data_IF_665839321084
#
_entry.id   IF_665839321084
#
_cell.length_a   1.000
_cell.length_b   1.000
_cell.length_c   1.000
_cell.angle_alpha   90.00
_cell.angle_beta   90.00
_cell.angle_gamma   90.00
#
_symmetry.space_group_name_H-M   'P 1'
#
loop_
_entity.id
_entity.type
_entity.pdbx_description
1 polymer ?
#
# COMPACT_ATOMS: atom_id res chain seq x y z
N UNK A 1 -15.67 -11.40 5.80
CA UNK A 1 -14.53 -11.69 5.07
C UNK A 1 -14.98 -11.10 3.71
N UNK A 2 -15.19 -10.28 2.74
CA UNK A 2 -15.51 -10.35 1.40
C UNK A 2 -14.39 -10.96 0.53
N UNK A 3 -14.84 -11.92 -0.34
CA UNK A 3 -14.55 -12.68 -1.51
C UNK A 3 -14.29 -12.19 -2.52
N UNK A 4 -13.78 -12.86 -3.54
CA UNK A 4 -13.31 -12.58 -5.14
C UNK A 4 -14.78 -12.56 -5.39
N UNK A 5 -15.15 -13.83 -5.07
CA UNK A 5 -16.82 -14.57 -5.58
C UNK A 5 -17.78 -13.59 -5.29
N UNK A 6 -18.00 -12.87 -4.31
CA UNK A 6 -18.91 -11.47 -3.87
C UNK A 6 -18.77 -10.50 -4.62
N UNK A 7 -18.02 -9.97 -5.56
CA UNK A 7 -17.34 -8.81 -6.09
C UNK A 7 -17.98 -9.26 -7.45
N UNK A 8 -17.53 -10.68 -8.14
CA UNK A 8 -18.36 -11.39 -9.08
C UNK A 8 -19.62 -11.38 -9.22
N UNK A 9 -20.15 -11.76 -8.06
CA UNK A 9 -21.72 -12.04 -7.87
C UNK A 9 -22.58 -10.55 -7.42
N UNK A 10 -22.06 -9.72 -7.27
CA UNK A 10 -22.26 -8.44 -7.06
C UNK A 10 -23.92 -7.96 -8.02
N UNK A 11 -24.38 -8.08 -7.97
CA UNK A 11 -26.02 -7.44 -8.58
C UNK A 11 -26.32 -6.07 -8.19
N UNK A 12 -26.44 -4.84 -9.07
CA UNK A 12 -26.67 -3.16 -9.03
C UNK A 12 -27.94 -3.75 -7.90
N UNK A 13 -27.68 -2.22 -7.02
CA UNK A 13 -29.79 -2.13 -5.78
C UNK A 13 -29.42 -0.64 -6.23
N UNK A 14 -28.90 -0.29 -7.06
CA UNK A 14 -28.89 1.44 -7.12
C UNK A 14 -28.95 1.72 -8.33
N UNK A 15 -29.41 2.95 -8.64
CA UNK A 15 -29.27 3.56 -9.78
C UNK A 15 -27.35 3.98 -10.31
N UNK A 16 -26.88 4.31 -9.27
CA UNK A 16 -25.59 4.91 -8.89
C UNK A 16 -24.17 4.05 -8.43
N UNK A 17 -23.28 3.54 -8.78
CA UNK A 17 -22.43 3.16 -8.31
C UNK A 17 -21.20 4.06 -7.77
N UNK A 18 -20.64 4.10 -6.56
CA UNK A 18 -19.40 4.89 -6.22
C UNK A 18 -18.50 3.49 -5.63
N UNK A 19 -16.89 3.71 -6.06
CA UNK A 19 -15.80 3.22 -5.40
C UNK A 19 -15.47 4.01 -4.71
N UNK A 20 -15.07 3.71 -2.97
CA UNK A 20 -14.19 4.79 -2.65
C UNK A 20 -12.60 4.24 -2.30
N UNK A 21 -11.76 4.72 -2.26
CA UNK A 21 -10.38 4.58 -1.79
C UNK A 21 -10.88 4.97 -0.34
N UNK A 22 -9.70 3.53 0.37
CA UNK A 22 -9.68 4.19 1.97
C UNK A 22 -8.77 4.78 2.14
N UNK A 23 -7.19 4.64 1.91
CA UNK A 23 -6.37 5.40 2.31
C UNK A 23 -6.07 6.26 2.23
N UNK A 24 -6.02 7.61 2.27
CA UNK A 24 -6.34 9.16 1.97
C UNK A 24 -7.20 9.94 1.40
N UNK A 25 -8.34 9.11 1.00
CA UNK A 25 -10.00 9.22 0.95
C UNK A 25 -10.65 9.30 2.07
N UNK A 26 -11.29 8.29 2.87
CA UNK A 26 -12.00 8.13 3.74
C UNK A 26 -10.61 8.44 5.02
N UNK A 27 -9.73 7.88 5.42
CA UNK A 27 -8.66 7.76 6.26
C UNK A 27 -7.07 8.91 6.40
N UNK A 28 -7.13 9.66 7.04
CA UNK A 28 -6.30 10.22 7.14
C UNK A 28 -4.54 9.39 7.21
N UNK A 29 -4.59 8.35 6.96
CA UNK A 29 -3.45 7.44 6.89
C UNK A 29 -2.39 7.00 6.24
N UNK A 30 -2.21 7.78 5.41
CA UNK A 30 -1.19 7.41 4.12
C UNK A 30 -0.06 8.17 4.89
N UNK A 31 0.22 9.49 5.43
CA UNK A 31 1.21 10.19 6.19
C UNK A 31 2.05 9.22 7.42
N UNK A 32 1.49 8.32 8.16
CA UNK A 32 1.38 7.88 8.80
C UNK A 32 1.93 6.56 8.54
N UNK A 33 1.35 5.50 7.94
CA UNK A 33 1.85 4.68 6.99
C UNK A 33 2.70 4.86 6.48
N UNK A 34 3.02 5.62 5.87
CA UNK A 34 4.22 5.68 4.93
C UNK A 34 5.52 5.63 5.82
N UNK A 35 5.88 7.00 6.77
CA UNK A 35 6.61 7.44 7.69
C UNK A 35 6.93 6.89 8.60
N UNK A 36 5.79 5.86 9.13
CA UNK A 36 6.17 5.39 10.49
C UNK A 36 6.05 3.69 10.06
N UNK A 37 5.82 3.28 8.96
CA UNK A 37 5.50 1.64 8.73
C UNK A 37 6.57 1.51 6.86
N UNK A 38 6.16 1.97 6.17
CA UNK A 38 6.97 2.17 4.90
C UNK A 38 8.58 2.19 4.95
N UNK A 39 8.04 3.65 5.46
CA UNK A 39 9.98 4.35 5.06
C UNK A 39 11.03 3.60 6.13
N UNK A 40 10.55 3.68 7.29
CA UNK A 40 11.47 2.65 8.42
C UNK A 40 12.09 1.24 7.57
N UNK A 41 11.16 0.24 7.37
CA UNK A 41 11.44 -0.69 6.87
C UNK A 41 11.99 -0.82 5.52
N UNK A 42 11.95 -0.07 4.70
CA UNK A 42 12.97 0.48 3.42
C UNK A 42 14.28 0.45 3.96
N UNK A 43 14.29 1.63 4.96
CA UNK A 43 15.66 1.93 5.28
C UNK A 43 16.68 0.81 6.08
N UNK A 44 15.68 -0.02 7.08
CA UNK A 44 16.26 -1.45 7.90
C UNK A 44 16.29 -2.42 7.23
N UNK A 45 15.50 -3.03 5.79
CA UNK A 45 16.07 -4.11 5.02
C UNK A 45 16.75 -3.71 3.31
N UNK A 46 16.78 -3.08 3.38
CA UNK A 46 17.48 -2.26 2.78
C UNK A 46 19.01 -1.78 2.93
N UNK A 47 19.20 -1.58 4.10
CA UNK A 47 20.36 -1.41 4.51
C UNK A 47 20.67 0.08 4.21
N UNK A 48 19.46 1.05 4.25
CA UNK A 48 20.11 2.43 3.81
C UNK A 48 19.62 3.31 5.06
N UNK A 49 20.46 3.22 6.66
CA UNK A 49 20.83 3.66 7.48
C UNK A 49 22.15 4.97 7.58
N UNK A 50 22.77 4.80 6.31
CA UNK A 50 23.86 5.98 6.53
C UNK A 50 23.14 6.93 5.56
N UNK A 51 22.50 6.66 5.01
CA UNK A 51 21.42 7.35 3.86
C UNK A 51 19.81 7.60 4.44
N UNK A 52 19.35 7.23 5.55
CA UNK A 52 18.33 7.17 5.80
C UNK A 52 17.48 8.80 5.89
N UNK A 53 18.18 9.46 5.88
CA UNK A 53 17.75 11.32 5.63
C UNK A 53 17.02 11.33 3.98
N UNK A 54 17.74 10.75 3.03
CA UNK A 54 17.70 10.43 1.67
C UNK A 54 16.67 9.83 1.00
N UNK A 55 16.59 8.62 1.75
CA UNK A 55 16.17 7.65 1.81
C UNK A 55 14.11 7.92 1.89
N UNK A 56 14.87 8.12 3.21
CA UNK A 56 13.05 9.31 3.44
C UNK A 56 12.59 10.18 2.52
N UNK A 57 13.48 10.96 2.28
CA UNK A 57 12.89 12.08 0.94
C UNK A 57 12.46 10.98 -0.19
N UNK A 58 13.28 10.23 -0.36
CA UNK A 58 12.91 9.41 -1.83
C UNK A 58 11.36 9.08 -1.79
N UNK A 59 11.32 8.37 -0.85
CA UNK A 59 9.65 7.54 -0.37
C UNK A 59 8.72 8.39 -0.01
N UNK A 60 8.84 9.15 0.56
CA UNK A 60 7.91 10.49 1.32
C UNK A 60 7.23 11.18 -0.71
N UNK A 61 8.34 11.44 -1.29
CA UNK A 61 8.27 12.17 -2.80
C UNK A 61 7.39 11.00 -3.76
N UNK A 62 8.22 9.70 -3.98
CA UNK A 62 7.65 8.77 -4.34
C UNK A 62 5.84 8.02 -3.77
N UNK A 63 5.60 8.46 -2.67
CA UNK A 63 4.43 7.94 -2.17
C UNK A 63 3.12 8.56 -1.93
N UNK A 64 4.24 10.04 -1.75
CA UNK A 64 2.91 11.19 -0.64
C UNK A 64 2.60 12.22 -1.38
N UNK A 65 3.88 12.52 -2.26
CA UNK A 65 3.77 14.18 -2.69
C UNK A 65 4.74 14.19 -4.31
N UNK A 66 4.33 12.89 -5.03
CA UNK A 66 4.23 13.03 -6.66
C UNK A 66 2.84 12.47 -7.40
N UNK A 67 3.31 12.25 -8.47
CA UNK A 67 1.84 11.93 -9.49
C UNK A 67 2.18 10.01 -9.14
N UNK A 68 3.32 9.92 -8.30
CA UNK A 68 2.91 8.34 -8.51
C UNK A 68 2.38 8.01 -6.81
N UNK A 69 2.23 8.92 -6.14
CA UNK A 69 1.14 8.17 -5.07
C UNK A 69 0.05 7.83 -5.26
N UNK A 70 -0.03 6.81 -4.50
CA UNK A 70 -0.95 5.59 -4.80
C UNK A 70 -0.71 4.24 -5.57
N UNK A 71 0.57 4.20 -6.30
CA UNK A 71 1.05 3.38 -7.13
C UNK A 71 1.74 1.89 -5.87
N UNK A 72 1.14 0.81 -6.66
CA UNK A 72 1.83 -0.51 -5.51
C UNK A 72 3.01 0.20 -5.47
N UNK A 73 3.16 -0.81 -3.72
CA UNK A 73 4.50 -0.77 -3.24
C UNK A 73 5.89 -1.22 -3.56
N UNK A 74 5.68 -2.52 -4.72
CA UNK A 74 6.85 -2.90 -5.08
C UNK A 74 7.61 -2.32 -6.29
N UNK A 75 6.61 -1.59 -7.06
CA UNK A 75 7.21 -0.20 -8.48
C UNK A 75 6.94 1.14 -7.67
N UNK A 76 6.44 0.80 -6.49
CA UNK A 76 7.03 2.39 -5.95
C UNK A 76 8.57 2.31 -5.20
N UNK A 77 8.38 0.87 -4.75
CA UNK A 77 10.15 0.82 -3.74
C UNK A 77 11.56 1.01 -4.57
N UNK A 78 10.91 0.23 -6.42
CA UNK A 78 12.17 0.32 -7.52
C UNK A 78 12.21 1.83 -7.81
N UNK A 79 11.31 2.36 -7.58
CA UNK A 79 11.32 4.22 -7.70
C UNK A 79 12.18 4.85 -7.13
N UNK A 80 11.87 4.71 -5.70
CA UNK A 80 13.09 4.73 -4.57
C UNK A 80 14.28 4.47 -4.59
N UNK A 81 14.92 3.27 -5.11
CA UNK A 81 16.31 2.99 -5.74
C UNK A 81 16.26 3.62 -6.91
N UNK A 82 15.39 4.02 -7.94
CA UNK A 82 15.93 5.01 -9.02
C UNK A 82 16.56 6.30 -8.74
N UNK A 83 15.16 6.94 -7.76
CA UNK A 83 15.80 8.41 -7.43
C UNK A 83 17.17 8.45 -6.27
N UNK A 84 17.12 7.19 -5.42
CA UNK A 84 18.60 7.48 -4.95
C UNK A 84 19.71 7.43 -5.50
N UNK A 85 19.62 6.35 -6.63
CA UNK A 85 21.10 6.40 -7.25
C UNK A 85 20.77 7.79 -8.46
N UNK A 86 20.17 8.79 -8.58
CA UNK A 86 20.38 9.95 -9.21
C UNK A 86 20.54 10.81 -8.32
N UNK A 87 20.93 11.05 -6.87
CA UNK A 87 21.40 11.87 -5.99
C UNK A 87 22.52 12.05 -5.43
N UNK A 88 23.79 12.84 -5.78
CA UNK A 88 24.76 13.08 -5.87
C UNK A 88 25.39 13.13 -4.18
N UNK A 89 24.37 12.80 -3.49
CA UNK A 89 25.16 12.78 -1.71
C UNK A 89 24.70 11.22 -1.62
N UNK A 90 23.71 10.52 -2.17
CA UNK A 90 24.14 9.01 -2.12
C UNK A 90 25.29 8.46 -3.11
N UNK A 91 25.29 8.70 -4.06
CA UNK A 91 26.59 8.63 -5.13
C UNK A 91 27.83 8.59 -4.17
N UNK A 92 28.17 9.87 -3.47
CA UNK A 92 29.61 10.00 -2.55
C UNK A 92 29.41 9.15 -1.34
N UNK A 93 28.30 8.44 -0.78
CA UNK A 93 28.08 7.61 0.21
C UNK A 93 28.76 6.26 -0.39
N UNK A 94 28.78 5.63 0.82
CA UNK A 94 29.16 4.05 0.89
C UNK A 94 28.37 3.36 0.56
N UNK A 95 27.72 3.83 0.38
CA UNK A 95 25.99 2.61 -0.09
C UNK A 95 25.55 2.09 -1.31
N UNK A 96 25.75 1.14 -1.74
CA UNK A 96 25.36 0.86 -2.83
C UNK A 96 23.53 0.50 -3.01
N UNK A 97 22.97 1.14 -3.95
CA UNK A 97 21.84 0.87 -4.54
C UNK A 97 21.35 -0.06 -5.36
N UNK A 98 20.37 -1.48 -4.85
CA UNK A 98 20.83 -2.49 -5.56
C UNK A 98 19.81 -2.13 -7.06
N UNK A 99 20.30 -2.81 -7.60
CA UNK A 99 19.55 -3.29 -9.44
C UNK A 99 18.13 -3.50 -9.34
N UNK A 100 17.94 -4.52 -8.08
CA UNK A 100 17.08 -5.11 -7.73
C UNK A 100 16.27 -5.58 -9.05
N UNK A 101 17.22 -6.58 -10.20
CA UNK A 101 16.58 -6.83 -11.38
C UNK A 101 15.71 -7.93 -11.40
N UNK A 102 15.67 -8.61 -10.48
CA UNK A 102 14.67 -9.78 -10.17
C UNK A 102 13.35 -9.34 -9.77
N UNK A 103 13.44 -8.50 -9.21
CA UNK A 103 12.54 -7.48 -8.64
C UNK A 103 11.64 -6.97 -9.89
N UNK A 104 12.52 -6.19 -10.40
CA UNK A 104 12.12 -5.15 -11.73
C UNK A 104 11.56 -6.50 -12.88
N UNK A 105 12.09 -7.40 -13.09
CA UNK A 105 11.33 -8.45 -14.29
C UNK A 105 10.13 -9.10 -13.51
N UNK A 106 10.31 -9.43 -12.33
CA UNK A 106 8.76 -9.88 -11.47
C UNK A 106 7.78 -8.81 -11.67
N UNK A 107 8.01 -7.53 -11.75
CA UNK A 107 6.97 -6.50 -11.35
C UNK A 107 6.94 -6.30 -12.64
N UNK A 108 7.66 -6.42 -13.87
CA UNK A 108 7.14 -6.22 -15.37
C UNK A 108 5.92 -7.30 -15.89
N UNK A 109 5.86 -9.01 -15.60
CA UNK A 109 5.27 -9.60 -15.58
C UNK A 109 3.83 -10.44 -15.09
N UNK A 110 3.90 -9.61 -13.79
CA UNK A 110 3.44 -9.97 -12.88
C UNK A 110 1.58 -9.41 -12.76
N UNK A 111 0.70 -9.81 -12.82
CA UNK A 111 -0.52 -9.35 -12.29
C UNK A 111 -1.47 -9.22 -11.45
N UNK A 112 -0.89 -9.59 -10.44
CA UNK A 112 -1.46 -9.56 -9.56
C UNK A 112 -0.27 -9.05 -8.09
N UNK A 113 0.02 -7.80 -8.00
CA UNK A 113 1.09 -7.40 -7.42
C UNK A 113 1.20 -7.57 -5.62
N UNK A 114 1.03 -8.96 -5.17
CA UNK A 114 0.97 -8.71 -3.72
C UNK A 114 1.88 -9.46 -3.36
N UNK A 115 1.92 -10.22 -1.59
CA UNK A 115 2.81 -10.93 -1.32
C UNK A 115 2.41 -12.19 -1.20
N UNK A 116 1.19 -12.70 -1.85
CA UNK A 116 1.04 -14.03 -2.33
C UNK A 116 1.72 -14.65 -3.42
N UNK A 117 1.87 -13.73 -4.24
CA UNK A 117 2.13 -13.55 -5.72
C UNK A 117 4.12 -14.14 -5.41
N UNK A 118 4.13 -12.85 -4.94
CA UNK A 118 5.92 -12.64 -4.47
C UNK A 118 6.42 -14.15 -4.25
N UNK A 119 5.71 -14.12 -3.20
CA UNK A 119 5.75 -15.45 -1.83
C UNK A 119 5.96 -16.96 -3.06
N UNK A 120 5.28 -17.20 -4.24
CA UNK A 120 5.00 -18.09 -5.09
C UNK A 120 6.23 -18.23 -5.52
N UNK A 121 6.36 -16.94 -6.23
CA UNK A 121 7.65 -16.63 -7.18
C UNK A 121 9.10 -17.15 -6.59
N UNK A 122 9.21 -16.57 -5.08
CA UNK A 122 10.59 -17.17 -3.67
C UNK A 122 10.39 -18.05 -3.71
N UNK A 123 9.42 -18.61 -3.47
CA UNK A 123 9.70 -20.52 -3.55
C UNK A 123 9.94 -21.36 -4.69
N UNK A 124 9.70 -20.56 -5.74
CA UNK A 124 9.86 -20.94 -7.40
C UNK A 124 11.39 -20.99 -7.56
N UNK A 125 12.04 -19.80 -7.58
CA UNK A 125 12.96 -19.06 -7.88
C UNK A 125 14.47 -19.13 -6.87
N UNK A 126 13.82 -18.54 -5.58
CA UNK A 126 14.59 -19.07 -4.31
C UNK A 126 15.85 -17.92 -4.42
N UNK A 127 15.28 -16.98 -5.32
CA UNK A 127 16.13 -15.60 -5.63
C UNK A 127 16.55 -14.80 -4.75
N UNK A 128 17.17 -14.41 -3.58
CA UNK A 128 17.82 -13.98 -2.57
C UNK A 128 17.27 -12.20 -2.83
N UNK A 129 17.31 -11.31 -3.87
CA UNK A 129 16.21 -10.21 -4.10
C UNK A 129 14.93 -9.98 -3.73
N UNK A 130 14.12 -11.24 -4.25
CA UNK A 130 13.14 -11.62 -4.24
C UNK A 130 12.55 -11.98 -2.89
N UNK A 131 13.25 -12.80 -2.02
CA UNK A 131 13.01 -13.18 -0.94
C UNK A 131 13.28 -11.72 0.65
N UNK A 132 14.54 -10.75 -0.15
CA UNK A 132 14.59 -9.72 0.76
C UNK A 132 13.34 -8.79 0.83
N UNK A 133 12.65 -8.83 -0.73
CA UNK A 133 11.70 -8.08 -0.92
C UNK A 133 10.62 -8.59 -0.33
N UNK A 134 9.91 -9.77 -0.23
CA UNK A 134 9.23 -10.62 0.91
C UNK A 134 9.16 -10.18 2.04
N UNK A 135 10.70 -10.49 2.61
CA UNK A 135 10.41 -10.13 3.67
C UNK A 135 10.36 -8.59 4.26
N UNK A 136 10.62 -7.56 3.11
CA UNK A 136 10.38 -6.27 3.69
C UNK A 136 8.82 -5.63 3.40
N UNK A 137 8.48 -6.74 2.88
CA UNK A 137 7.22 -6.57 2.41
C UNK A 137 5.78 -7.42 3.41
N UNK A 138 6.36 -8.36 3.92
CA UNK A 138 5.92 -8.68 5.12
C UNK A 138 5.70 -8.50 6.34
N UNK A 139 6.93 -7.44 6.62
CA UNK A 139 7.46 -7.21 7.80
C UNK A 139 6.77 -5.31 7.61
N UNK A 140 6.49 -4.77 6.16
CA UNK A 140 5.82 -3.12 6.50
C UNK A 140 3.76 -3.51 7.24
N UNK A 141 3.46 -5.16 6.50
CA UNK A 141 2.10 -5.51 6.70
C UNK A 141 2.25 -5.39 8.67
N UNK A 142 3.40 -6.33 9.26
CA UNK A 142 3.60 -6.22 10.81
C UNK A 142 3.28 -4.55 11.56
N UNK A 143 3.92 -3.71 10.63
CA UNK A 143 4.50 -2.40 11.23
C UNK A 143 2.84 -1.86 11.45
N UNK A 144 2.61 -1.91 10.03
CA UNK A 144 1.00 -1.49 10.04
C UNK A 144 0.12 -2.00 11.14
N UNK A 145 -0.09 -3.32 11.19
CA UNK A 145 -0.74 -3.91 11.77
C UNK A 145 -0.40 -3.28 13.75
N UNK A 146 0.68 -3.13 14.16
CA UNK A 146 1.04 -2.61 14.94
C UNK A 146 0.36 -1.03 15.42
N UNK A 147 1.05 -0.53 14.74
CA UNK A 147 0.62 0.90 14.73
C UNK A 147 -0.37 1.83 14.23
N UNK A 148 -1.09 0.93 13.47
CA UNK A 148 -1.75 2.18 13.05
C UNK A 148 -3.59 1.67 13.13
N UNK A 149 -3.47 2.40 14.47
CA UNK A 149 -5.05 2.04 15.36
C UNK A 149 -5.82 3.48 15.57
N UNK A 150 -6.53 3.79 15.49
CA UNK A 150 -7.55 4.32 16.19
C UNK A 150 -7.56 6.26 15.70
N UNK A 151 -7.27 5.51 14.62
CA UNK A 151 -7.27 6.74 13.41
C UNK A 151 -8.68 7.33 12.55
N UNK A 152 -9.24 8.44 13.42
CA UNK A 152 -10.88 8.62 12.44
C UNK A 152 -10.70 9.05 11.42
N UNK A 153 -12.30 8.33 10.33
CA UNK A 153 -12.15 8.68 9.44
C UNK A 153 -11.73 10.67 8.90
N UNK A 154 -11.84 10.89 7.84
CA UNK A 154 -11.98 12.61 7.75
C UNK A 154 -13.13 12.99 7.78
N UNK A 155 -12.99 14.40 8.29
CA UNK A 155 -14.68 15.00 8.28
C UNK A 155 -15.36 14.79 7.28
N UNK A 156 -16.59 14.73 7.34
CA UNK A 156 -17.56 14.63 6.59
C UNK A 156 -17.84 13.38 5.94
N UNK A 157 -16.80 12.22 6.07
CA UNK A 157 -16.60 11.05 5.37
C UNK A 157 -18.37 9.89 5.52
N UNK A 158 -18.39 10.32 6.92
CA UNK A 158 -19.93 9.62 7.73
C UNK A 158 -20.46 10.28 7.52
N UNK A 159 -20.70 11.31 7.28
CA UNK A 159 -22.15 12.45 6.69
C UNK A 159 -22.18 11.74 5.13
N UNK A 160 -21.24 11.89 4.42
CA UNK A 160 -21.28 11.48 2.95
C UNK A 160 -21.98 10.24 2.48
N UNK A 161 -21.30 8.92 3.04
CA UNK A 161 -21.86 7.75 3.19
C UNK A 161 -22.54 7.61 3.36
N UNK A 162 -23.88 8.18 4.69
CA UNK A 162 -25.05 8.10 5.23
C UNK A 162 -25.92 8.26 3.82
N UNK A 163 -25.78 9.62 3.05
CA UNK A 163 -26.49 10.80 1.86
C UNK A 163 -26.46 9.20 0.87
N UNK A 164 -24.98 8.64 0.25
CA UNK A 164 -25.17 8.11 -1.49
C UNK A 164 -25.73 6.32 -0.56
N UNK A 165 -25.82 5.96 0.63
CA UNK A 165 -26.18 4.97 1.25
C UNK A 165 -27.95 4.76 0.59
N UNK A 166 -28.59 6.16 0.48
CA UNK A 166 -29.93 5.80 -0.19
C UNK A 166 -29.94 6.09 -1.73
N UNK A 167 -28.99 6.31 -2.25
CA UNK A 167 -28.38 6.87 -3.87
C UNK A 167 -27.78 5.97 -4.82
N UNK A 168 -26.94 5.04 -3.90
CA UNK A 168 -25.81 4.44 -5.34
C UNK A 168 -25.27 3.41 -4.07
N UNK A 169 -24.96 2.29 -5.02
CA UNK A 169 -24.40 1.04 -4.35
C UNK A 169 -22.76 1.57 -3.97
N UNK A 170 -22.48 1.34 -3.05
CA UNK A 170 -21.38 2.23 -2.00
C UNK A 170 -20.25 0.73 -2.13
N UNK A 171 -18.98 0.85 -2.23
CA UNK A 171 -18.04 -0.53 -1.89
C UNK A 171 -16.47 0.50 -2.19
N UNK A 172 -15.39 -0.45 -0.70
CA UNK A 172 -14.36 0.08 -1.18
C UNK A 172 -13.43 -0.58 -1.97
N UNK A 173 -12.46 0.07 -2.86
CA UNK A 173 -11.85 -0.20 -3.49
C UNK A 173 -10.58 0.50 -3.45
N UNK A 174 -9.75 -0.78 -2.75
CA UNK A 174 -8.32 -0.12 -2.46
C UNK A 174 -7.33 -1.20 -2.38
N UNK A 175 -5.69 -0.48 -2.56
CA UNK A 175 -5.03 -1.31 -2.57
C UNK A 175 -4.08 -1.91 -1.18
N UNK A 176 -4.79 -1.53 -0.45
CA UNK A 176 -4.37 -1.99 1.15
C UNK A 176 -5.33 -3.51 1.41
N UNK A 177 -4.27 -4.20 1.90
CA UNK A 177 -5.09 -5.64 2.69
C UNK A 177 -6.17 -5.65 2.96
N UNK A 178 -7.20 -6.18 2.50
CA UNK A 178 -8.42 -6.30 2.77
C UNK A 178 -9.01 -6.71 4.56
N UNK A 179 -8.02 -7.48 4.85
CA UNK A 179 -8.08 -7.37 6.39
C UNK A 179 -7.96 -6.21 7.57
N UNK A 180 -6.88 -5.25 6.73
CA UNK A 180 -6.96 -4.02 7.08
C UNK A 180 -8.07 -3.11 7.13
N UNK A 181 -7.98 -3.24 5.79
CA UNK A 181 -9.60 -2.18 5.60
C UNK A 181 -10.87 -2.43 6.36
N UNK A 182 -10.75 -3.96 6.58
CA UNK A 182 -12.03 -4.06 7.17
C UNK A 182 -12.06 -3.87 8.92
N UNK A 183 -10.97 -4.20 9.38
CA UNK A 183 -10.34 -3.45 10.76
C UNK A 183 -10.94 -2.25 10.64
N UNK A 184 -10.15 -1.57 9.97
CA UNK A 184 -10.44 0.09 10.03
C UNK A 184 -11.43 0.85 10.24
N UNK A 185 -12.39 0.08 9.24
CA UNK A 185 -13.53 0.81 8.97
C UNK A 185 -14.48 0.04 9.83
N UNK A 186 -14.62 -1.17 10.18
CA UNK A 186 -15.44 -1.68 11.24
C UNK A 186 -15.45 -0.53 12.63
N UNK A 187 -13.52 -0.66 13.25
CA UNK A 187 -13.41 0.37 14.22
C UNK A 187 -14.16 1.46 14.35
N UNK A 188 -14.47 2.09 13.95
CA UNK A 188 -15.34 3.48 13.26
C UNK A 188 -16.88 3.37 12.97
N UNK A 189 -17.26 2.07 12.81
CA UNK A 189 -18.89 1.93 12.50
C UNK A 189 -19.19 2.37 11.09
N UNK A 190 -18.40 2.33 9.82
CA UNK A 190 -18.40 2.93 8.78
C UNK A 190 -19.00 1.89 7.72
N UNK A 191 -18.16 0.61 8.01
CA UNK A 191 -18.73 -0.51 7.60
C UNK A 191 -20.10 -0.89 6.86
N UNK A 192 -20.74 -0.89 7.53
CA UNK A 192 -22.19 -0.61 7.41
C UNK A 192 -23.03 0.26 6.36
N UNK A 193 -21.84 1.24 5.66
CA UNK A 193 -22.52 1.68 4.63
C UNK A 193 -22.18 1.03 3.47
N UNK A 194 -21.31 0.28 3.57
CA UNK A 194 -20.75 -0.18 1.97
C UNK A 194 -20.80 -1.76 2.10
N UNK A 195 -21.48 -1.96 1.00
CA UNK A 195 -21.90 -3.40 0.12
C UNK A 195 -20.59 -4.29 0.24
N UNK A 196 -19.14 -3.95 0.12
CA UNK A 196 -18.60 -4.93 -0.10
C UNK A 196 -16.93 -4.11 -0.07
N UNK A 197 -16.17 -4.46 0.90
CA UNK A 197 -14.55 -3.98 1.07
C UNK A 197 -13.87 -5.02 0.34
N UNK A 198 -13.32 -4.34 -0.59
CA UNK A 198 -12.20 -5.09 -1.98
C UNK A 198 -10.87 -3.78 -1.91
N UNK A 199 -9.96 -5.23 -1.34
CA UNK A 199 -8.92 -4.84 -1.02
C UNK A 199 -7.71 -6.27 -1.83
#
# INVERSE_FOLDING_TARGET
MYTKKALEDLKPEKEFFVGIDSDGCAFPTMELKHKECFIPNIVKYWHFQPISKYAREAAEFVNLYSKWRGVNRFPALLKVFDLLKERPEVQRSIVNIPEAKPLRDWVARETALGNPALKREVEKTHNPVLTQALEWSEAVNATIADMVKGVPPFPGVKESLKKLNGSADVIVVSATPGEALEREWKEHGIDLYVRIIAG
#
